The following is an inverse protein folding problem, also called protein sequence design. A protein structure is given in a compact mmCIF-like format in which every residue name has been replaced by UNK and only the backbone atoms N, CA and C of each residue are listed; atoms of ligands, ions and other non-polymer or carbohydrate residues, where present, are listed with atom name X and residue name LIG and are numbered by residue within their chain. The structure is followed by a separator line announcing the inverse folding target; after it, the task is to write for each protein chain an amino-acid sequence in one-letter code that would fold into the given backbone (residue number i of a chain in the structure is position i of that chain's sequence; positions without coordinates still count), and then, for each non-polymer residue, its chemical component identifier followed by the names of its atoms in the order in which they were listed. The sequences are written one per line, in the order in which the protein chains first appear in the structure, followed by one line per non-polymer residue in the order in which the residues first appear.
data_IF_378237657597
#
_entry.id   IF_378237657597
#
_cell.length_a   1.000
_cell.length_b   1.000
_cell.length_c   1.000
_cell.angle_alpha   90.00
_cell.angle_beta   90.00
_cell.angle_gamma   90.00
#
_symmetry.space_group_name_H-M   'P 1'
#
loop_
_entity.id
_entity.type
_entity.pdbx_description
1 polymer ?
#
# COMPACT_ATOMS: atom_id res chain seq x y z
N UNK A 1 5.50 -18.74 24.79
CA UNK A 1 5.46 -17.03 23.50
C UNK A 1 5.37 -17.30 22.16
N UNK A 2 6.07 -17.96 21.55
CA UNK A 2 6.27 -19.04 20.07
C UNK A 2 4.45 -19.16 19.91
N UNK A 3 3.63 -19.56 20.35
CA UNK A 3 2.29 -20.15 20.25
C UNK A 3 1.39 -19.12 20.33
N UNK A 4 1.90 -18.16 21.33
CA UNK A 4 1.18 -17.04 21.50
C UNK A 4 0.72 -15.99 20.01
N UNK A 5 2.16 -16.09 20.22
CA UNK A 5 2.40 -14.90 18.86
C UNK A 5 2.00 -15.83 17.26
N UNK A 6 1.77 -17.08 17.44
CA UNK A 6 1.61 -17.31 16.17
C UNK A 6 -0.20 -17.42 16.23
N UNK A 7 -0.62 -17.89 17.41
CA UNK A 7 -2.03 -17.56 18.06
C UNK A 7 -3.14 -16.16 17.25
N UNK A 8 -2.18 -15.31 18.11
CA UNK A 8 -2.07 -13.68 17.58
C UNK A 8 -2.08 -13.61 15.69
N UNK A 9 -1.49 -13.91 15.05
CA UNK A 9 -1.13 -14.09 13.56
C UNK A 9 -2.06 -14.38 13.35
N UNK A 10 -2.28 -15.53 13.42
CA UNK A 10 -3.70 -16.11 12.61
C UNK A 10 -4.49 -15.49 12.84
N UNK A 11 -5.12 -14.93 14.09
CA UNK A 11 -6.40 -14.25 14.24
C UNK A 11 -6.39 -12.58 13.09
N UNK A 12 -5.31 -12.03 13.11
CA UNK A 12 -4.96 -10.69 12.22
C UNK A 12 -5.06 -11.20 10.74
N UNK A 13 -4.54 -12.28 10.60
CA UNK A 13 -4.31 -12.89 9.04
C UNK A 13 -5.89 -13.53 8.83
N UNK A 14 -6.35 -14.42 10.01
CA UNK A 14 -7.40 -15.14 9.49
C UNK A 14 -8.67 -14.40 8.39
N UNK A 15 -9.93 -15.01 8.69
CA UNK A 15 -11.39 -14.97 8.02
C UNK A 15 -11.41 -13.21 8.49
N UNK A 16 -11.39 -12.39 9.88
CA UNK A 16 -12.18 -11.00 9.93
C UNK A 16 -11.64 -10.32 9.64
N UNK A 17 -10.08 -10.48 8.86
CA UNK A 17 -9.60 -9.10 8.35
C UNK A 17 -9.54 -8.98 7.08
N UNK A 18 -9.73 -10.45 6.39
CA UNK A 18 -10.13 -10.53 5.10
C UNK A 18 -11.41 -9.80 4.34
N UNK A 19 -12.59 -10.39 5.77
CA UNK A 19 -13.96 -9.81 5.62
C UNK A 19 -13.91 -8.57 5.63
N UNK A 20 -13.19 -7.77 6.67
CA UNK A 20 -13.05 -5.87 6.67
C UNK A 20 -12.73 -5.41 5.71
N UNK A 21 -11.57 -6.35 5.12
CA UNK A 21 -10.71 -5.65 3.97
C UNK A 21 -12.14 -5.48 2.75
N UNK A 22 -13.13 -6.76 2.64
CA UNK A 22 -13.32 -6.75 1.35
C UNK A 22 -14.93 -5.83 1.66
N UNK A 23 -15.21 -5.57 3.09
CA UNK A 23 -16.32 -4.65 3.03
C UNK A 23 -16.09 -3.15 2.72
N UNK A 24 -14.67 -2.91 3.31
CA UNK A 24 -14.24 -1.72 3.09
C UNK A 24 -13.89 -1.35 1.48
N UNK A 25 -13.08 -2.45 1.13
CA UNK A 25 -12.97 -1.77 -0.32
C UNK A 25 -14.40 -1.71 -0.91
N UNK A 26 -15.54 -2.26 -1.15
CA UNK A 26 -16.52 -2.56 -1.29
C UNK A 26 -17.45 -1.52 -1.14
N UNK A 27 -17.37 -1.03 0.18
CA UNK A 27 -17.91 0.50 0.37
C UNK A 27 -17.31 1.23 -0.35
N UNK A 28 -16.36 1.29 -0.39
CA UNK A 28 -15.05 2.30 -0.75
C UNK A 28 -15.54 2.69 -2.62
N UNK A 29 -15.36 1.10 -3.28
CA UNK A 29 -16.03 1.01 -4.51
C UNK A 29 -17.93 1.40 -4.99
N UNK A 30 -18.24 1.19 -4.07
CA UNK A 30 -19.55 1.71 -4.20
C UNK A 30 -19.93 3.26 -4.27
N UNK A 31 -19.04 3.94 -3.56
CA UNK A 31 -19.21 5.23 -2.74
C UNK A 31 -18.18 6.17 -4.14
N UNK A 32 -17.14 5.77 -4.72
CA UNK A 32 -16.40 6.31 -5.90
C UNK A 32 -17.35 5.99 -6.97
N UNK A 33 -18.17 5.13 -7.50
CA UNK A 33 -19.01 4.59 -8.42
C UNK A 33 -17.99 3.60 -9.10
N UNK A 34 -16.91 2.88 -8.72
CA UNK A 34 -16.02 2.08 -9.32
C UNK A 34 -15.38 3.30 -10.13
N UNK A 35 -14.72 4.43 -9.92
CA UNK A 35 -13.85 5.33 -10.34
C UNK A 35 -12.95 4.57 -11.32
N UNK A 36 -12.31 3.40 -10.47
CA UNK A 36 -11.21 3.06 -11.44
C UNK A 36 -11.48 2.23 -12.67
N UNK A 37 -12.66 1.57 -12.58
CA UNK A 37 -12.88 0.89 -14.19
C UNK A 37 -13.50 2.12 -15.44
N UNK A 38 -14.14 3.00 -14.56
CA UNK A 38 -15.00 3.84 -15.41
C UNK A 38 -14.00 4.56 -16.06
N UNK A 39 -12.90 5.57 -14.98
CA UNK A 39 -12.03 6.03 -15.80
C UNK A 39 -10.44 5.20 -16.05
N UNK A 40 -10.39 3.83 -16.46
CA UNK A 40 -9.48 3.52 -16.33
C UNK A 40 -8.97 4.00 -17.73
N UNK A 41 -9.35 4.25 -18.53
CA UNK A 41 -8.82 4.45 -20.01
C UNK A 41 -8.03 6.22 -20.10
N UNK A 42 -8.84 7.12 -18.89
CA UNK A 42 -8.58 8.41 -18.97
C UNK A 42 -6.96 7.90 -18.35
N UNK A 43 -6.98 7.82 -16.90
CA UNK A 43 -5.87 7.04 -15.92
C UNK A 43 -4.60 6.76 -16.83
N UNK A 44 -5.11 5.57 -17.73
CA UNK A 44 -3.59 4.98 -18.29
C UNK A 44 -3.59 5.86 -19.51
N UNK A 45 -4.22 6.74 -20.29
CA UNK A 45 -3.43 7.65 -21.03
C UNK A 45 -2.67 9.18 -20.42
N UNK A 46 -3.11 9.40 -19.04
CA UNK A 46 -2.70 10.60 -18.40
C UNK A 46 -1.33 10.23 -17.81
N UNK A 47 -1.41 9.16 -17.90
CA UNK A 47 -0.16 8.17 -16.57
C UNK A 47 1.44 7.79 -17.51
N UNK A 48 0.48 7.14 -19.22
CA UNK A 48 1.64 6.32 -19.45
C UNK A 48 1.78 7.28 -20.37
N UNK A 49 1.18 8.42 -20.59
CA UNK A 49 1.60 10.08 -21.86
C UNK A 49 2.71 10.83 -21.06
N UNK A 50 1.87 10.96 -19.68
CA UNK A 50 3.46 11.76 -18.91
C UNK A 50 4.35 10.72 -18.85
N UNK A 51 4.47 9.77 -18.62
CA UNK A 51 6.04 8.97 -18.49
C UNK A 51 6.67 8.73 -20.02
N UNK A 52 5.86 8.95 -20.49
CA UNK A 52 6.71 8.90 -22.31
C UNK A 52 7.48 11.20 -22.92
N UNK A 53 6.44 11.41 -22.01
CA UNK A 53 6.99 12.78 -21.95
C UNK A 53 7.91 13.30 -21.71
N UNK A 54 9.34 13.29 -22.61
CA UNK A 54 10.83 13.67 -22.40
C UNK A 54 10.71 15.57 -21.22
N UNK A 55 10.38 15.14 -19.82
CA UNK A 55 10.72 16.22 -19.28
C UNK A 55 9.32 16.96 -18.36
N UNK A 56 8.29 15.97 -18.47
CA UNK A 56 7.08 15.63 -17.78
C UNK A 56 7.61 15.84 -16.25
N UNK A 57 7.38 17.30 -16.02
CA UNK A 57 6.87 17.36 -14.40
C UNK A 57 7.49 17.03 -12.80
N UNK A 58 8.75 17.35 -13.15
CA UNK A 58 9.83 17.59 -12.04
C UNK A 58 9.59 19.69 -11.60
N UNK A 59 8.18 19.53 -11.04
CA UNK A 59 8.06 20.62 -10.42
C UNK A 59 8.74 21.10 -9.85
N UNK A 60 10.13 22.72 -10.18
CA UNK A 60 11.03 22.26 -9.61
C UNK A 60 11.36 22.64 -8.08
N UNK A 61 10.16 22.06 -7.26
CA UNK A 61 10.10 22.17 -5.85
C UNK A 61 11.05 21.11 -5.38
N UNK A 62 12.02 21.21 -4.21
CA UNK A 62 12.89 20.14 -3.97
C UNK A 62 12.21 19.23 -3.10
N UNK A 63 12.44 17.60 -3.78
CA UNK A 63 11.52 16.81 -3.05
C UNK A 63 10.48 16.03 -3.87
N UNK A 64 9.75 16.65 -5.13
CA UNK A 64 9.06 15.96 -5.97
C UNK A 64 9.48 15.20 -6.66
N UNK A 65 9.13 13.87 -6.88
CA UNK A 65 9.56 12.83 -7.94
C UNK A 65 8.29 12.79 -8.90
N UNK A 66 9.06 12.67 -9.92
CA UNK A 66 8.42 12.73 -11.18
C UNK A 66 7.80 11.44 -11.24
N UNK A 67 6.17 11.29 -12.43
CA UNK A 67 5.25 10.05 -12.67
C UNK A 67 6.13 8.64 -12.49
N UNK A 68 7.10 9.11 -13.82
CA UNK A 68 7.81 7.83 -13.58
C UNK A 68 8.58 7.21 -12.42
N UNK A 69 8.86 8.49 -11.52
CA UNK A 69 10.06 7.97 -10.70
C UNK A 69 8.78 7.41 -9.60
N UNK A 70 8.06 8.22 -9.30
CA UNK A 70 7.08 7.78 -8.12
C UNK A 70 6.66 6.08 -8.39
N UNK A 71 6.30 5.75 -10.17
CA UNK A 71 5.64 4.18 -10.18
C UNK A 71 6.81 3.43 -9.96
N UNK A 72 7.83 3.73 -9.84
CA UNK A 72 9.11 2.34 -10.21
C UNK A 72 9.24 2.54 -8.48
N UNK A 73 9.12 3.73 -7.77
CA UNK A 73 9.81 3.42 -6.28
C UNK A 73 8.32 2.59 -5.45
N UNK A 74 7.06 3.12 -5.77
CA UNK A 74 5.97 1.99 -5.40
C UNK A 74 6.10 0.85 -5.70
N UNK A 75 6.11 0.75 -6.72
CA UNK A 75 6.56 -1.04 -7.68
C UNK A 75 7.76 -1.72 -6.63
N UNK A 76 8.73 -0.94 -6.54
CA UNK A 76 10.02 -1.42 -6.01
C UNK A 76 9.40 -1.55 -4.30
N UNK A 77 8.91 -1.04 -3.78
CA UNK A 77 8.41 -1.21 -2.68
C UNK A 77 7.16 -2.01 -2.28
N UNK A 78 6.13 -2.50 -3.42
CA UNK A 78 5.59 -3.47 -3.24
C UNK A 78 5.67 -4.83 -3.81
N UNK A 79 6.65 -4.92 -4.72
CA UNK A 79 7.60 -6.18 -5.40
C UNK A 79 8.52 -6.66 -4.21
N UNK A 80 7.83 -8.06 -3.83
CA UNK A 80 9.23 -8.36 -2.68
C UNK A 80 8.37 -10.20 -3.43
N UNK A 81 9.48 -11.29 -2.79
CA UNK A 81 9.51 -12.50 -2.80
C UNK A 81 8.61 -12.99 -2.58
N UNK A 82 7.11 -12.56 -1.94
CA UNK A 82 6.44 -13.23 -1.43
C UNK A 82 5.01 -12.93 -3.08
N UNK A 83 5.20 -11.73 -3.90
CA UNK A 83 4.65 -12.02 -4.90
C UNK A 83 4.61 -13.07 -5.58
N UNK A 84 6.33 -14.09 -5.57
CA UNK A 84 6.31 -15.12 -6.45
C UNK A 84 6.23 -16.34 -5.43
N UNK A 85 6.81 -16.29 -4.44
CA UNK A 85 6.73 -17.62 -3.97
C UNK A 85 5.24 -17.71 -2.91
N UNK A 86 4.65 -16.96 -2.81
CA UNK A 86 3.74 -16.70 -1.82
C UNK A 86 2.38 -17.00 -2.41
N UNK A 87 2.28 -16.68 -4.30
CA UNK A 87 1.51 -17.19 -5.37
C UNK A 87 1.36 -18.46 -5.88
N UNK A 88 2.78 -18.90 -5.63
CA UNK A 88 3.02 -20.16 -6.13
C UNK A 88 2.58 -21.35 -5.14
N UNK A 89 2.72 -20.87 -3.69
CA UNK A 89 1.98 -21.54 -2.58
C UNK A 89 0.80 -21.40 -2.40
N UNK A 90 0.24 -20.43 -2.65
CA UNK A 90 -1.39 -20.53 -3.06
C UNK A 90 -2.15 -21.53 -3.82
N UNK A 91 -1.27 -21.35 -5.37
CA UNK A 91 -1.67 -22.11 -5.75
C UNK A 91 -1.72 -23.89 -5.71
N UNK A 92 -0.65 -24.10 -5.29
CA UNK A 92 -0.08 -25.78 -4.46
C UNK A 92 -1.49 -25.71 -3.41
N UNK A 93 -1.36 -24.81 -2.40
CA UNK A 93 -2.87 -25.13 -1.25
C UNK A 93 -4.23 -25.21 -1.89
N UNK A 94 -4.26 -23.91 -2.65
CA UNK A 94 -5.63 -23.96 -2.88
C UNK A 94 -6.43 -23.79 -4.44
N UNK A 95 -4.91 -24.47 -5.54
CA UNK A 95 -5.54 -24.89 -6.75
C UNK A 95 -5.36 -23.50 -7.72
N UNK A 96 -5.99 -24.08 -9.03
CA UNK A 96 -6.13 -23.01 -9.58
C UNK A 96 -7.11 -21.57 -9.67
N UNK A 97 -8.28 -22.27 -8.72
CA UNK A 97 -9.27 -21.30 -8.21
C UNK A 97 -8.94 -19.87 -7.27
N UNK A 98 -7.62 -20.78 -6.55
CA UNK A 98 -7.09 -19.18 -5.47
C UNK A 98 -6.59 -18.00 -6.53
N UNK A 99 -6.17 -18.29 -8.21
CA UNK A 99 -5.72 -17.12 -8.54
C UNK A 99 -6.85 -16.21 -8.65
N UNK A 100 -8.03 -17.22 -9.12
CA UNK A 100 -9.10 -16.06 -9.19
C UNK A 100 -9.79 -15.21 -8.02
N UNK A 101 -10.02 -16.05 -6.82
CA UNK A 101 -9.71 -15.29 -5.40
C UNK A 101 -8.96 -14.27 -5.22
N UNK A 102 -7.63 -14.34 -5.84
CA UNK A 102 -6.78 -13.12 -5.95
C UNK A 102 -6.94 -12.40 -6.56
N UNK A 103 -7.55 -12.45 -7.69
CA UNK A 103 -7.56 -11.02 -8.83
C UNK A 103 -8.83 -10.21 -8.48
N UNK A 104 -10.34 -10.98 -7.48
CA UNK A 104 -11.27 -10.63 -7.23
C UNK A 104 -10.89 -9.60 -6.00
N UNK A 105 -9.94 -10.19 -4.97
CA UNK A 105 -9.50 -9.32 -3.43
C UNK A 105 -8.75 -7.85 -4.37
N UNK A 106 -7.57 -8.40 -5.60
CA UNK A 106 -6.66 -7.05 -5.63
C UNK A 106 -7.88 -5.99 -6.10
N UNK A 107 -8.99 -6.73 -6.96
CA UNK A 107 -9.73 -5.55 -7.77
C UNK A 107 -10.58 -4.65 -6.28
N UNK A 108 -10.77 -5.20 -5.33
CA UNK A 108 -11.44 -4.50 -3.99
C UNK A 108 -9.89 -3.59 -3.28
N UNK A 109 -8.95 -4.30 -3.23
CA UNK A 109 -8.18 -3.33 -2.86
C UNK A 109 -7.67 -2.29 -3.46
N UNK A 110 -7.26 -2.17 -4.93
CA UNK A 110 -6.91 -1.29 -5.72
C UNK A 110 -7.84 0.31 -4.86
N UNK A 111 -9.21 -0.13 -4.28
CA UNK A 111 -10.28 1.20 -4.20
C UNK A 111 -9.36 1.34 -3.08
N UNK A 112 -9.13 0.53 -2.26
CA UNK A 112 -8.69 1.06 -0.83
C UNK A 112 -7.17 2.00 -0.71
N UNK A 113 -6.47 1.30 -1.60
CA UNK A 113 -5.08 1.98 -1.74
C UNK A 113 -5.33 3.48 -2.27
N UNK A 114 -6.10 3.22 -3.07
CA UNK A 114 -6.28 4.69 -3.94
C UNK A 114 -6.94 5.87 -2.91
N UNK A 115 -7.82 4.98 -2.13
CA UNK A 115 -8.36 6.03 -1.16
C UNK A 115 -6.91 6.36 0.08
N UNK A 116 -6.24 5.55 0.35
CA UNK A 116 -4.65 6.16 1.16
C UNK A 116 -3.83 7.09 0.55
N UNK A 117 -3.61 6.36 -0.67
CA UNK A 117 -2.87 7.18 -1.23
C UNK A 117 -3.15 9.32 -1.47
N UNK A 118 -4.32 8.90 -1.81
CA UNK A 118 -5.61 10.43 -1.71
C UNK A 118 -5.16 10.92 -0.70
N UNK A 119 -5.82 10.33 0.72
CA UNK A 119 -5.77 10.86 1.83
C UNK A 119 -3.70 11.07 1.94
N UNK A 120 -3.19 10.48 2.22
CA UNK A 120 -2.16 10.90 2.35
C UNK A 120 -1.29 12.25 1.69
N UNK A 121 -1.92 12.53 -0.26
CA UNK A 121 -1.37 13.62 -0.30
C UNK A 121 -1.92 14.65 -0.12
N UNK A 122 -3.39 15.27 0.37
CA UNK A 122 -4.69 15.38 0.38
C UNK A 122 -4.00 16.02 2.20
N UNK A 123 -3.31 15.17 3.12
CA UNK A 123 -2.99 15.70 4.38
C UNK A 123 -1.33 16.04 4.84
N UNK A 124 -0.73 15.85 3.44
CA UNK A 124 0.91 16.11 3.52
C UNK A 124 1.32 17.48 4.09
N UNK A 125 2.36 17.33 4.54
CA UNK A 125 2.53 18.40 5.12
C UNK A 125 4.04 19.08 4.55
N UNK A 126 4.22 20.40 4.40
CA UNK A 126 5.88 21.71 4.02
C UNK A 126 6.36 21.33 4.94
N UNK A 127 7.48 20.71 5.40
CA UNK A 127 8.74 20.59 6.08
C UNK A 127 9.23 21.83 6.16
N UNK A 128 10.05 22.55 7.35
CA UNK A 128 10.61 23.64 7.27
C UNK A 128 11.96 23.79 6.07
N UNK A 129 12.37 22.32 5.70
CA UNK A 129 13.12 22.07 4.86
C UNK A 129 13.03 22.10 3.66
N UNK A 130 12.06 22.76 3.22
CA UNK A 130 10.67 22.35 1.74
C UNK A 130 10.31 21.12 1.43
N UNK A 131 10.49 19.92 2.03
CA UNK A 131 10.50 18.57 2.03
C UNK A 131 8.87 18.62 1.93
N UNK A 132 8.21 17.50 1.03
CA UNK A 132 6.68 17.27 1.79
C UNK A 132 6.87 16.07 2.53
N UNK A 133 6.31 15.65 3.67
CA UNK A 133 6.29 14.58 4.35
C UNK A 133 4.29 14.41 4.54
N UNK A 134 3.94 13.18 4.21
CA UNK A 134 2.49 12.61 4.21
C UNK A 134 2.16 10.96 4.71
N UNK A 135 1.92 10.31 4.73
CA UNK A 135 1.31 9.25 5.30
C UNK A 135 0.48 9.12 6.39
N UNK A 136 0.41 7.83 6.46
CA UNK A 136 -0.98 7.27 7.53
C UNK A 136 -1.17 8.21 8.99
N UNK A 137 0.04 8.37 9.14
CA UNK A 137 0.42 9.39 10.81
C UNK A 137 -0.35 10.55 10.82
N UNK A 138 -0.02 11.41 9.22
CA UNK A 138 -0.70 12.64 9.15
C UNK A 138 -2.00 12.74 8.75
N UNK A 139 -2.50 11.51 8.35
CA UNK A 139 -4.29 12.07 8.29
C UNK A 139 -4.96 11.30 9.18
N UNK A 140 -4.89 10.62 9.97
CA UNK A 140 -4.81 10.27 11.11
C UNK A 140 -5.25 11.69 12.39
N UNK A 141 -4.00 12.24 12.50
CA UNK A 141 -3.83 13.31 13.64
C UNK A 141 -4.33 14.79 12.91
N UNK A 142 -4.54 14.89 11.51
CA UNK A 142 -5.28 15.84 11.10
C UNK A 142 -6.65 15.75 10.16
N UNK A 143 -6.76 14.37 9.92
CA UNK A 143 -8.55 14.08 9.70
C UNK A 143 -9.20 13.64 10.68
N UNK A 144 -8.90 12.87 11.97
CA UNK A 144 -9.77 12.50 12.78
C UNK A 144 -9.62 13.42 14.33
N UNK A 145 -8.29 14.44 14.09
CA UNK A 145 -7.91 15.24 15.34
C UNK A 145 -7.12 14.65 16.25
N UNK A 146 -6.98 15.70 17.09
CA UNK A 146 -5.44 15.86 18.13
C UNK A 146 -5.98 14.38 19.15
N UNK A 147 -7.11 14.14 19.53
CA UNK A 147 -7.36 13.29 20.47
C UNK A 147 -7.23 11.76 19.72
N UNK A 148 -6.84 11.30 18.74
CA UNK A 148 -6.34 10.24 17.74
C UNK A 148 -4.81 10.20 17.40
N UNK A 149 -4.12 11.15 18.38
CA UNK A 149 -2.30 10.85 18.10
C UNK A 149 -1.77 9.97 18.65
N UNK A 150 -2.55 9.29 19.77
CA UNK A 150 -1.83 8.09 20.32
C UNK A 150 -2.14 7.05 19.29
N UNK A 151 -2.95 6.99 18.42
CA UNK A 151 -2.75 6.07 17.33
C UNK A 151 -2.16 5.85 16.18
N UNK A 152 -2.15 7.56 15.99
CA UNK A 152 -0.81 7.95 14.59
C UNK A 152 0.52 7.43 15.44
N UNK A 153 0.73 7.46 16.47
CA UNK A 153 2.21 7.40 17.10
C UNK A 153 2.57 5.84 17.32
N UNK A 154 1.27 5.09 17.77
CA UNK A 154 1.60 3.65 17.43
C UNK A 154 1.39 3.03 16.14
N UNK A 155 0.59 3.68 14.81
CA UNK A 155 0.98 3.36 13.74
C UNK A 155 2.36 3.57 13.25
N UNK A 156 3.10 4.79 13.73
CA UNK A 156 4.32 5.47 13.10
C UNK A 156 5.34 4.05 13.63
N UNK A 157 5.28 4.04 14.96
CA UNK A 157 6.32 2.69 15.34
C UNK A 157 5.91 1.20 15.04
N UNK A 158 4.90 1.11 14.50
CA UNK A 158 4.21 -0.40 14.09
C UNK A 158 5.08 -0.34 12.80
N UNK A 159 5.24 0.25 11.89
CA UNK A 159 5.61 0.80 10.48
C UNK A 159 7.33 0.83 10.83
N UNK A 160 7.73 1.20 11.47
CA UNK A 160 9.17 1.43 11.72
C UNK A 160 9.54 0.44 12.24
N UNK A 161 9.17 -1.12 13.42
CA UNK A 161 8.94 -1.87 13.48
C UNK A 161 9.04 -3.09 11.91
N UNK A 162 7.99 -3.25 11.62
CA UNK A 162 7.31 -3.82 10.46
C UNK A 162 8.78 -3.38 9.44
N UNK A 163 9.24 -2.61 8.83
CA UNK A 163 9.93 -2.12 8.06
C UNK A 163 11.40 -2.76 8.32
N UNK A 164 12.00 -2.51 9.89
CA UNK A 164 12.87 -2.66 9.93
C UNK A 164 12.91 -4.59 10.29
N UNK A 165 12.15 -5.58 10.60
CA UNK A 165 11.52 -7.04 10.17
C UNK A 165 11.67 -6.77 8.94
N UNK A 166 11.23 -6.53 8.08
CA UNK A 166 11.34 -6.90 6.87
C UNK A 166 12.53 -6.67 5.88
N UNK A 167 13.10 -5.98 6.28
CA UNK A 167 14.90 -5.52 5.69
C UNK A 167 15.53 -6.62 6.21
N UNK A 168 14.95 -6.77 7.77
CA UNK A 168 16.55 -7.67 8.26
C UNK A 168 15.51 -9.47 7.57
N UNK A 169 14.45 -9.88 7.40
CA UNK A 169 14.80 -10.85 6.60
C UNK A 169 14.62 -11.18 5.34
N UNK A 170 14.59 -10.04 4.98
CA UNK A 170 14.94 -9.88 2.93
C UNK A 170 16.71 -9.71 3.19
N UNK A 171 17.22 -9.58 3.96
CA UNK A 171 18.99 -9.52 4.24
C UNK A 171 19.00 -10.46 4.04
N UNK A 172 18.88 -11.24 5.15
CA UNK A 172 18.79 -13.09 5.88
C UNK A 172 18.59 -13.85 4.64
N UNK A 173 17.39 -13.65 3.79
CA UNK A 173 16.98 -14.46 2.56
C UNK A 173 18.42 -14.22 1.24
N UNK A 174 18.74 -13.29 1.84
CA UNK A 174 19.64 -12.73 0.33
C UNK A 174 21.02 -13.28 0.87
N UNK A 175 21.21 -13.49 2.05
CA UNK A 175 22.82 -14.17 2.55
C UNK A 175 22.74 -15.38 2.90
N UNK A 176 21.73 -15.86 2.91
CA UNK A 176 21.52 -17.49 3.33
C UNK A 176 20.93 -18.48 2.05
N UNK A 177 21.12 -17.81 0.69
CA UNK A 177 21.18 -18.48 -0.38
C UNK A 177 22.54 -18.69 -1.18
N UNK A 178 23.73 -18.11 -0.21
CA UNK A 178 25.36 -18.53 -0.96
C UNK A 178 25.42 -19.32 -0.03
#
# INVERSE_FOLDING_TARGET
MAEFLTGFSNILWGAPVLILLGIVGLLYGIRTKFFQIRKMGYILKNTAGEMFKKGGGASGDKGTLTPLQAVCSALAGCVGTANIAGVATAMVIGGPGAVFWMWVIALLGMMTKCVEVTLGQYYRIKGKDGVYYGGPMYYIERGMGKKWKPLAIFFAVTIILGGLGTAACGGAAFFGSV
#
